data_IF_070284693898
#
_entry.id   IF_070284693898
#
_cell.length_a   1.000
_cell.length_b   1.000
_cell.length_c   1.000
_cell.angle_alpha   90.00
_cell.angle_beta   90.00
_cell.angle_gamma   90.00
#
_symmetry.space_group_name_H-M   'P 1'
#
loop_
_entity.id
_entity.type
_entity.pdbx_description
1 polymer ?
#
# COMPACT_ATOMS: atom_id res chain seq x y z
N UNK A 1 -14.21 -10.37 -14.81
CA UNK A 1 -15.20 -11.40 -15.26
C UNK A 1 -16.50 -11.65 -13.94
N UNK A 2 -15.97 -11.91 -12.61
CA UNK A 2 -17.54 -11.58 -11.39
C UNK A 2 -17.46 -10.19 -10.94
N UNK A 3 -16.45 -9.25 -10.83
CA UNK A 3 -16.56 -8.05 -9.99
C UNK A 3 -16.05 -6.82 -11.21
N UNK A 4 -15.24 -5.62 -10.85
CA UNK A 4 -14.85 -4.71 -11.74
C UNK A 4 -13.67 -4.61 -11.54
N UNK A 5 -12.93 -4.25 -12.93
CA UNK A 5 -11.75 -3.70 -13.16
C UNK A 5 -11.59 -2.28 -13.99
N UNK A 6 -10.82 -1.53 -13.01
CA UNK A 6 -10.50 -0.67 -14.00
C UNK A 6 -8.74 -0.84 -14.74
N UNK A 7 -9.20 -0.12 -16.23
CA UNK A 7 -8.62 -0.39 -17.01
C UNK A 7 -7.67 0.93 -17.05
N UNK A 8 -7.67 1.93 -16.51
CA UNK A 8 -7.11 3.40 -16.30
C UNK A 8 -6.81 3.66 -14.93
N UNK A 9 -5.91 2.91 -14.32
CA UNK A 9 -5.49 3.09 -13.34
C UNK A 9 -4.09 3.59 -13.65
N UNK A 10 -3.31 4.29 -12.73
CA UNK A 10 -1.54 4.66 -13.19
C UNK A 10 -1.24 4.31 -11.91
N UNK A 11 0.13 4.71 -11.85
CA UNK A 11 1.30 4.92 -9.94
C UNK A 11 1.03 6.41 -10.51
N UNK A 12 0.92 6.86 -9.29
CA UNK A 12 1.24 8.54 -9.15
C UNK A 12 2.11 9.21 -9.38
N UNK A 13 3.42 8.38 -9.21
CA UNK A 13 4.70 9.01 -9.80
C UNK A 13 5.05 7.51 -10.55
N UNK A 14 6.53 7.81 -11.10
CA UNK A 14 7.21 6.96 -12.09
C UNK A 14 8.01 6.40 -11.02
N UNK A 15 8.58 5.52 -10.58
CA UNK A 15 9.70 4.73 -9.47
C UNK A 15 9.05 3.19 -9.34
N UNK A 16 10.10 2.64 -8.15
CA UNK A 16 9.63 1.46 -8.08
C UNK A 16 8.72 1.46 -6.68
N UNK A 17 8.55 0.44 -5.48
CA UNK A 17 7.85 -0.48 -4.51
C UNK A 17 7.07 0.48 -3.53
N UNK A 18 8.30 1.68 -3.22
CA UNK A 18 8.65 2.68 -2.16
C UNK A 18 7.72 4.07 -2.51
N UNK A 19 8.09 4.51 -3.40
CA UNK A 19 7.08 5.40 -4.24
C UNK A 19 5.64 5.16 -3.85
N UNK A 20 5.09 4.31 -4.82
CA UNK A 20 3.82 3.47 -4.62
C UNK A 20 3.08 2.91 -3.43
N UNK A 21 4.18 2.69 -2.04
CA UNK A 21 3.88 2.72 -0.66
C UNK A 21 3.25 3.57 0.03
N UNK A 22 4.29 5.03 -0.13
CA UNK A 22 3.92 5.98 0.34
C UNK A 22 2.67 6.64 -0.47
N UNK A 23 2.33 6.93 -2.05
CA UNK A 23 1.37 7.13 -2.51
C UNK A 23 0.19 6.59 -1.90
N UNK A 24 0.07 5.46 -1.83
CA UNK A 24 -0.84 5.08 -1.05
C UNK A 24 -1.84 4.86 0.26
N UNK A 25 -0.38 5.58 1.22
CA UNK A 25 -0.74 5.89 2.38
C UNK A 25 -0.93 7.68 2.51
N UNK A 26 -0.19 8.40 1.55
CA UNK A 26 0.05 9.69 1.79
C UNK A 26 -0.24 10.67 0.37
N UNK A 27 -0.25 9.79 -0.39
CA UNK A 27 -0.03 10.59 -1.98
C UNK A 27 0.85 11.81 -1.88
N UNK A 28 2.20 11.02 -1.13
CA UNK A 28 3.15 11.86 -1.26
C UNK A 28 4.74 11.36 -0.63
N UNK A 29 5.41 12.09 -1.96
CA UNK A 29 6.66 11.36 -1.93
C UNK A 29 7.95 12.53 -1.72
N UNK A 30 7.26 13.41 -1.48
CA UNK A 30 8.32 14.66 -1.08
C UNK A 30 8.49 14.94 0.58
N UNK A 31 9.09 15.03 1.24
CA UNK A 31 9.51 15.66 2.64
C UNK A 31 10.63 14.46 3.22
N UNK A 32 11.19 13.77 2.24
CA UNK A 32 12.15 12.51 2.88
C UNK A 32 13.21 13.68 3.42
N UNK A 33 13.78 12.83 4.75
CA UNK A 33 14.48 13.01 5.60
C UNK A 33 15.16 11.84 6.15
N UNK A 34 16.82 12.08 5.23
CA UNK A 34 17.85 11.07 5.25
C UNK A 34 18.34 10.91 6.26
N UNK A 35 18.33 9.75 7.22
CA UNK A 35 18.82 9.34 8.66
C UNK A 35 20.62 8.65 7.98
N UNK A 36 21.52 9.77 8.01
CA UNK A 36 22.86 9.65 7.81
C UNK A 36 23.67 8.24 8.72
N UNK A 37 23.83 7.11 8.35
CA UNK A 37 24.56 6.34 8.59
C UNK A 37 26.10 6.83 8.40
N UNK A 38 27.10 6.19 9.06
CA UNK A 38 28.42 6.88 8.40
C UNK A 38 29.07 6.42 7.26
N UNK A 39 28.07 5.81 6.68
CA UNK A 39 28.30 4.91 5.51
C UNK A 39 28.40 5.51 4.03
N UNK A 40 27.93 6.90 3.75
CA UNK A 40 27.49 7.74 2.94
C UNK A 40 28.41 8.82 2.40
N UNK A 41 28.81 9.40 1.88
CA UNK A 41 29.79 10.73 1.79
C UNK A 41 29.01 11.58 0.85
N UNK A 42 28.48 10.88 -0.11
CA UNK A 42 26.89 11.55 -0.64
C UNK A 42 25.47 11.15 -0.66
N UNK A 43 24.71 12.03 -0.94
CA UNK A 43 23.22 11.27 -1.17
C UNK A 43 23.05 10.42 -2.46
N UNK A 44 22.60 9.33 -2.84
CA UNK A 44 21.98 9.19 -4.48
C UNK A 44 21.23 9.62 -4.79
N UNK A 45 21.49 10.09 -5.58
CA UNK A 45 19.91 11.22 -6.81
C UNK A 45 19.57 10.28 -7.38
N UNK A 46 19.69 9.19 -7.63
CA UNK A 46 19.12 7.98 -8.00
C UNK A 46 17.70 7.97 -7.07
N UNK A 47 17.88 7.84 -5.95
CA UNK A 47 17.18 7.46 -4.99
C UNK A 47 15.85 9.19 -4.10
N UNK A 48 16.91 9.68 -4.05
CA UNK A 48 16.35 11.25 -3.18
C UNK A 48 17.06 12.87 -3.85
N UNK A 49 15.96 12.82 -4.55
CA UNK A 49 16.52 14.10 -5.11
C UNK A 49 16.41 15.85 -4.26
N UNK A 50 17.12 16.41 -3.80
CA UNK A 50 16.84 17.57 -3.06
C UNK A 50 15.93 18.56 -3.48
N UNK A 51 15.47 19.21 -2.68
CA UNK A 51 14.54 20.27 -3.40
C UNK A 51 14.93 21.82 -2.61
N UNK A 52 16.59 21.74 -2.48
CA UNK A 52 17.47 23.38 -2.68
C UNK A 52 16.97 23.84 -1.00
N UNK A 53 16.36 23.20 -0.12
CA UNK A 53 15.54 23.86 1.25
C UNK A 53 15.53 22.89 2.25
N UNK A 54 16.57 21.21 1.59
CA UNK A 54 17.07 21.15 3.05
C UNK A 54 16.04 20.16 3.18
N UNK A 55 15.19 19.24 2.30
CA UNK A 55 14.13 18.46 2.56
C UNK A 55 14.40 17.45 0.75
N UNK A 56 13.63 16.21 0.74
CA UNK A 56 13.88 15.96 -0.18
C UNK A 56 12.79 15.10 -0.94
N UNK A 57 13.02 14.82 -2.49
CA UNK A 57 11.73 13.65 -2.60
C UNK A 57 12.14 12.73 -3.23
N UNK A 58 11.43 11.68 -2.64
CA UNK A 58 11.85 10.35 -2.62
C UNK A 58 11.55 9.34 -4.13
N UNK A 59 12.26 9.08 -4.87
CA UNK A 59 12.13 8.76 -6.57
C UNK A 59 12.47 6.87 -6.61
N UNK A 60 13.29 6.71 -5.42
CA UNK A 60 13.45 5.25 -5.13
C UNK A 60 13.19 4.42 -4.49
N UNK A 61 14.01 3.24 -3.81
CA UNK A 61 13.87 2.44 -2.53
C UNK A 61 14.93 2.91 -1.57
N UNK A 62 14.51 3.39 -0.72
CA UNK A 62 14.83 3.26 0.44
C UNK A 62 14.25 2.43 1.72
N UNK A 63 15.18 2.12 2.75
CA UNK A 63 14.23 1.30 3.84
C UNK A 63 13.80 2.74 4.89
N UNK A 64 12.80 2.31 5.77
CA UNK A 64 11.74 3.11 6.47
C UNK A 64 13.24 3.46 7.90
N UNK A 65 13.62 4.82 8.59
CA UNK A 65 14.13 4.57 9.82
C UNK A 65 13.59 4.06 11.02
N UNK A 66 12.23 3.94 11.13
CA UNK A 66 11.40 3.47 12.15
C UNK A 66 11.16 2.25 12.47
N UNK A 67 12.16 0.99 11.66
CA UNK A 67 11.87 0.10 11.59
C UNK A 67 12.69 -1.09 12.19
N UNK A 68 12.93 -1.85 12.80
CA UNK A 68 14.23 -2.64 13.23
C UNK A 68 14.81 -3.64 12.51
N UNK A 69 13.46 -3.94 11.06
CA UNK A 69 14.12 -4.89 10.30
C UNK A 69 14.50 -3.90 8.72
N UNK A 70 15.01 -2.67 9.24
CA UNK A 70 15.36 -2.18 7.42
C UNK A 70 16.86 -2.30 8.19
N UNK A 71 17.60 -2.58 7.04
CA UNK A 71 19.03 -3.05 6.37
C UNK A 71 19.76 -2.42 5.83
N UNK A 72 19.14 -1.73 4.88
CA UNK A 72 19.54 -0.44 3.69
C UNK A 72 20.29 0.37 4.77
N UNK A 73 21.56 0.38 4.12
CA UNK A 73 22.81 1.86 4.87
C UNK A 73 21.42 2.91 4.30
N UNK A 74 20.81 3.50 3.34
CA UNK A 74 20.52 4.87 2.92
C UNK A 74 18.86 4.03 4.14
N UNK A 75 18.58 5.12 5.38
CA UNK A 75 17.57 5.08 5.43
C UNK A 75 16.53 6.55 6.05
N UNK A 76 15.40 6.73 5.89
CA UNK A 76 15.05 7.98 5.88
C UNK A 76 13.32 7.97 6.45
N UNK A 77 13.19 9.66 7.04
CA UNK A 77 11.79 9.88 7.92
C UNK A 77 10.96 10.07 6.58
N UNK A 78 9.87 10.22 6.41
CA UNK A 78 8.64 11.35 5.80
C UNK A 78 8.27 12.38 6.52
N UNK A 79 8.19 13.70 6.48
CA UNK A 79 7.46 14.52 7.08
C UNK A 79 6.35 14.72 6.16
N UNK A 80 5.00 15.10 7.18
CA UNK A 80 4.12 15.14 6.81
C UNK A 80 2.94 14.54 7.29
N UNK A 81 1.72 14.58 7.25
CA UNK A 81 0.74 13.34 7.40
C UNK A 81 0.44 12.65 6.66
N UNK A 82 0.49 11.13 7.36
CA UNK A 82 -0.39 9.85 6.43
C UNK A 82 -1.90 9.85 6.78
N UNK A 83 -2.80 8.95 6.34
CA UNK A 83 -4.42 8.92 6.85
C UNK A 83 -4.19 8.61 7.52
N UNK A 84 -3.56 7.56 8.39
CA UNK A 84 -3.57 6.73 9.69
C UNK A 84 -3.11 8.14 10.63
N UNK A 85 -2.74 9.26 10.36
CA UNK A 85 -3.32 10.31 11.66
C UNK A 85 -4.47 10.85 11.04
N UNK A 86 -5.01 10.90 10.04
CA UNK A 86 -6.73 11.23 10.64
C UNK A 86 -7.77 10.15 10.86
N UNK A 87 -7.24 8.76 10.59
CA UNK A 87 -8.10 7.74 11.51
C UNK A 87 -8.21 7.99 12.66
N UNK A 88 -6.90 7.85 13.53
CA UNK A 88 -6.64 8.13 14.58
C UNK A 88 -7.55 9.06 14.96
N UNK A 89 -7.15 10.61 14.86
CA UNK A 89 -8.20 11.76 15.12
C UNK A 89 -9.41 11.31 14.96
N UNK A 90 -10.23 10.38 14.41
CA UNK A 90 -11.71 10.12 14.31
C UNK A 90 -12.09 9.14 15.12
N UNK A 91 -11.00 8.01 15.30
CA UNK A 91 -11.15 6.97 16.45
C UNK A 91 -11.50 5.78 15.20
N UNK A 92 -11.29 5.84 14.09
CA UNK A 92 -12.02 5.17 12.92
C UNK A 92 -11.03 3.67 13.39
N UNK A 93 -11.56 2.48 13.62
CA UNK A 93 -10.52 1.30 13.79
C UNK A 93 -9.61 1.00 12.21
N UNK A 94 -8.16 0.87 12.36
CA UNK A 94 -7.46 0.61 10.74
C UNK A 94 -6.41 -0.24 11.15
N UNK A 95 -6.15 -0.62 10.15
CA UNK A 95 -4.17 -1.54 10.58
C UNK A 95 -3.78 -2.19 9.53
N UNK A 96 -2.45 -1.77 9.81
CA UNK A 96 -1.71 -2.26 8.41
C UNK A 96 -1.18 -3.22 8.58
N UNK A 97 -0.71 -5.05 7.98
CA UNK A 97 -1.24 -6.06 8.12
C UNK A 97 -0.06 -6.73 7.16
N UNK A 98 0.98 -6.98 7.70
CA UNK A 98 1.82 -7.43 6.73
C UNK A 98 2.91 -8.67 7.09
N UNK A 99 3.05 -9.58 6.01
CA UNK A 99 3.52 -10.54 5.78
C UNK A 99 4.80 -10.46 6.36
N UNK A 100 5.57 -11.45 8.01
CA UNK A 100 6.50 -11.31 8.19
C UNK A 100 7.15 -10.24 9.52
N UNK A 101 6.22 -9.73 10.15
CA UNK A 101 5.94 -8.84 10.59
C UNK A 101 5.75 -9.09 12.09
N UNK A 102 5.39 -10.21 12.81
CA UNK A 102 5.46 -10.85 13.85
C UNK A 102 7.42 -11.55 13.72
N UNK A 103 7.57 -10.85 14.82
CA UNK A 103 9.27 -11.50 15.05
C UNK A 103 9.37 -12.61 15.78
N UNK A 104 8.10 -12.89 16.62
CA UNK A 104 8.59 -13.78 17.37
C UNK A 104 7.20 -15.18 16.73
N UNK A 105 7.15 -15.27 15.46
CA UNK A 105 6.48 -16.55 14.81
C UNK A 105 7.94 -17.26 14.10
N UNK A 106 7.72 -18.57 13.93
CA UNK A 106 8.96 -19.22 13.50
C UNK A 106 8.05 -19.80 12.26
N UNK A 107 8.63 -20.13 11.51
CA UNK A 107 8.31 -20.47 10.24
C UNK A 107 9.06 -22.70 9.75
N UNK A 108 8.35 -23.20 9.64
CA UNK A 108 8.57 -24.56 9.20
C UNK A 108 9.63 -24.95 9.02
N UNK A 109 10.50 -23.88 8.63
CA UNK A 109 12.01 -24.23 8.33
C UNK A 109 12.95 -23.67 9.44
N UNK A 110 12.36 -23.22 10.37
CA UNK A 110 12.96 -22.89 11.88
C UNK A 110 13.10 -21.15 11.73
N UNK A 111 12.67 -20.27 10.61
CA UNK A 111 13.42 -19.03 10.73
C UNK A 111 12.53 -18.19 11.45
N UNK A 112 13.01 -17.11 11.64
CA UNK A 112 12.53 -16.26 12.51
C UNK A 112 12.62 -14.55 12.53
N UNK A 113 12.30 -14.18 13.62
CA UNK A 113 12.38 -12.18 13.25
C UNK A 113 12.38 -11.71 11.73
N UNK A 114 13.42 -10.53 11.87
CA UNK A 114 13.53 -10.01 10.62
C UNK A 114 13.94 -10.87 9.35
N UNK A 115 14.69 -11.95 10.00
CA UNK A 115 15.38 -12.91 8.62
C UNK A 115 14.46 -14.49 8.54
N UNK A 116 13.18 -13.95 8.93
CA UNK A 116 11.70 -14.88 8.86
C UNK A 116 11.95 -15.40 7.13
N UNK A 117 11.64 -16.63 7.04
CA UNK A 117 12.16 -16.75 5.29
C UNK A 117 10.81 -17.79 4.94
N UNK A 118 10.03 -17.84 3.28
CA UNK A 118 9.40 -18.94 3.14
C UNK A 118 10.17 -18.92 1.68
N UNK A 119 9.54 -20.30 1.17
CA UNK A 119 9.81 -21.16 -0.16
C UNK A 119 8.89 -20.99 -1.12
N UNK A 120 9.10 -20.33 -2.17
CA UNK A 120 8.21 -20.55 -3.51
C UNK A 120 7.74 -21.42 -3.87
N UNK A 121 6.62 -21.47 -4.75
CA UNK A 121 6.59 -22.75 -5.52
C UNK A 121 7.71 -23.46 -6.34
N UNK A 122 8.49 -21.93 -7.12
CA UNK A 122 9.81 -22.51 -7.61
C UNK A 122 10.97 -22.60 -7.09
N UNK A 123 11.16 -22.67 -5.77
CA UNK A 123 12.55 -22.65 -4.54
C UNK A 123 12.92 -22.12 -4.00
N UNK A 124 12.50 -21.02 -4.81
CA UNK A 124 13.43 -19.62 -4.38
C UNK A 124 13.12 -19.34 -2.50
N UNK A 125 14.08 -19.50 -2.14
CA UNK A 125 14.20 -18.83 -0.46
C UNK A 125 14.04 -17.11 0.07
N UNK A 126 13.18 -16.55 0.08
CA UNK A 126 13.23 -14.85 0.75
C UNK A 126 12.42 -15.10 1.90
N UNK A 127 13.17 -13.85 2.45
CA UNK A 127 12.56 -13.18 3.40
C UNK A 127 10.85 -12.70 3.40
N UNK A 128 10.24 -13.25 4.44
CA UNK A 128 8.73 -13.01 4.16
C UNK A 128 8.47 -11.15 4.24
N UNK A 129 9.40 -10.40 5.32
CA UNK A 129 8.99 -8.88 5.20
C UNK A 129 10.03 -8.34 4.79
N UNK A 130 9.62 -6.73 3.67
CA UNK A 130 10.70 -5.95 3.06
C UNK A 130 10.32 -4.77 3.46
N UNK A 131 10.80 -4.20 4.64
CA UNK A 131 10.74 -2.99 5.01
C UNK A 131 10.26 -2.09 4.38
N UNK A 132 11.00 -1.92 3.16
CA UNK A 132 10.26 -0.89 2.49
C UNK A 132 9.56 -0.84 1.64
N UNK A 133 8.55 -1.97 1.59
CA UNK A 133 7.19 -2.07 1.06
C UNK A 133 6.65 -1.04 2.30
N UNK A 134 6.75 -1.10 3.30
CA UNK A 134 5.84 -0.60 4.60
C UNK A 134 5.47 0.46 4.80
N UNK A 135 4.78 1.87 4.10
CA UNK A 135 4.71 2.83 3.94
C UNK A 135 4.43 3.71 5.00
N UNK A 136 4.09 3.12 6.11
CA UNK A 136 3.26 3.81 7.33
C UNK A 136 4.71 4.05 8.12
N UNK A 137 5.78 3.02 8.64
CA UNK A 137 7.04 2.98 8.85
C UNK A 137 7.84 4.33 8.45
N UNK A 138 7.73 4.79 7.41
CA UNK A 138 8.34 5.74 7.25
C UNK A 138 7.73 6.86 8.01
N UNK A 139 6.42 7.15 8.89
CA UNK A 139 6.25 8.15 9.52
C UNK A 139 6.29 7.70 10.88
N UNK A 140 7.42 8.33 11.84
CA UNK A 140 7.04 8.57 13.46
C UNK A 140 6.08 8.64 13.83
N UNK A 141 4.83 9.33 13.08
CA UNK A 141 3.04 9.08 14.25
C UNK A 141 2.99 7.76 13.63
N UNK A 142 3.15 7.44 12.92
CA UNK A 142 2.48 6.06 12.77
C UNK A 142 2.96 4.81 12.54
N UNK A 143 4.44 4.81 12.76
CA UNK A 143 5.60 3.61 12.59
C UNK A 143 5.29 2.90 14.49
N UNK A 144 5.72 1.39 14.17
CA UNK A 144 6.03 0.61 15.21
C UNK A 144 7.23 0.02 15.22
N UNK A 145 8.40 1.17 15.46
CA UNK A 145 9.86 0.95 15.32
C UNK A 145 10.43 -0.88 16.01
N UNK A 146 9.52 -1.22 16.41
CA UNK A 146 10.05 -2.85 17.32
C UNK A 146 9.49 -3.57 16.69
N UNK A 147 8.43 -3.59 15.90
CA UNK A 147 7.16 -4.28 15.75
C UNK A 147 6.84 -4.91 16.73
N UNK A 148 6.57 -4.56 18.14
CA UNK A 148 5.63 -4.36 19.21
C UNK A 148 4.30 -5.77 18.80
N UNK A 149 3.94 -6.29 19.27
CA UNK A 149 2.89 -7.70 19.42
C UNK A 149 1.56 -6.51 19.83
N UNK A 150 0.25 -6.59 19.13
CA UNK A 150 -0.59 -5.97 19.66
C UNK A 150 -1.15 -6.48 21.25
N UNK A 151 -1.64 -5.45 22.21
CA UNK A 151 -2.44 -6.06 23.42
C UNK A 151 -3.16 -7.71 23.50
N UNK A 152 -3.69 -6.75 22.72
CA UNK A 152 -4.58 -8.26 22.62
C UNK A 152 -5.71 -8.57 21.33
N UNK A 153 -6.41 -9.75 20.93
CA UNK A 153 -6.84 -9.95 19.37
C UNK A 153 -7.99 -8.75 19.60
N UNK A 154 -8.89 -8.31 20.22
CA UNK A 154 -9.59 -7.06 20.18
C UNK A 154 -9.21 -6.12 20.63
N UNK A 155 -7.86 -5.29 20.42
CA UNK A 155 -7.33 -3.83 20.68
C UNK A 155 -6.47 -3.64 19.16
N UNK A 156 -6.49 -5.14 18.29
CA UNK A 156 -6.26 -4.39 16.62
C UNK A 156 -7.12 -3.53 16.10
N UNK A 157 -6.42 -2.58 15.50
CA UNK A 157 -7.38 -1.73 14.66
C UNK A 157 -7.62 -0.02 15.58
N UNK A 158 -7.32 -0.59 16.99
CA UNK A 158 -7.36 0.85 17.61
C UNK A 158 -5.85 1.61 18.12
N UNK A 159 -5.86 3.15 18.29
CA UNK A 159 -5.20 3.72 19.07
C UNK A 159 -4.83 3.50 20.34
N UNK A 160 -5.84 3.39 21.32
CA UNK A 160 -5.30 2.98 22.48
C UNK A 160 -6.35 1.91 23.24
N UNK A 161 -5.92 1.20 24.19
CA UNK A 161 -6.42 -0.07 24.82
C UNK A 161 -7.79 0.66 25.38
N UNK A 162 -8.69 -0.50 26.08
CA UNK A 162 -10.36 0.09 26.10
C UNK A 162 -9.97 0.74 27.62
N UNK A 163 -9.00 1.33 28.23
CA UNK A 163 -9.19 2.44 28.89
C UNK A 163 -9.09 3.63 27.97
N UNK A 164 -9.26 4.03 26.60
CA UNK A 164 -8.88 5.15 26.00
C UNK A 164 -8.23 6.46 26.44
N UNK A 165 -7.04 5.68 26.95
CA UNK A 165 -5.95 6.44 26.99
C UNK A 165 -4.62 5.80 27.32
N UNK A 166 -4.69 4.65 27.51
CA UNK A 166 -3.10 3.84 27.04
C UNK A 166 -3.01 3.59 25.69
N UNK A 167 -1.88 4.08 24.96
CA UNK A 167 -1.92 3.77 23.61
C UNK A 167 -1.85 2.19 23.51
N UNK A 168 -1.63 1.74 21.99
CA UNK A 168 -1.95 0.45 21.84
C UNK A 168 -0.36 0.31 21.36
N UNK A 169 0.27 -1.09 21.92
CA UNK A 169 1.73 -1.01 21.59
C UNK A 169 1.64 -1.12 20.12
N UNK A 170 0.84 -2.12 19.37
CA UNK A 170 1.38 -2.16 18.24
C UNK A 170 1.77 -0.94 17.31
N UNK A 171 0.42 0.33 17.45
CA UNK A 171 0.30 1.64 16.62
C UNK A 171 -0.37 1.45 14.77
N UNK A 172 -1.15 0.50 15.19
CA UNK A 172 -1.84 -0.09 14.01
C UNK A 172 -0.91 -0.79 12.66
N UNK A 173 0.22 -1.52 13.28
CA UNK A 173 0.91 -1.76 12.77
C UNK A 173 1.55 -3.69 13.15
N UNK A 174 1.14 -4.59 12.02
CA UNK A 174 0.37 -5.69 12.65
C UNK A 174 1.28 -6.67 11.44
N UNK A 175 0.92 -8.22 12.16
CA UNK A 175 1.30 -9.38 11.22
C UNK A 175 0.09 -9.59 10.38
N UNK A 176 0.35 -9.94 9.10
CA UNK A 176 -0.61 -9.99 8.84
C UNK A 176 -1.65 -11.55 9.18
N UNK A 177 -0.79 -12.05 10.23
CA UNK A 177 -1.84 -13.18 10.58
C UNK A 177 -2.72 -12.62 12.00
N UNK A 178 -2.71 -11.67 12.65
CA UNK A 178 -3.07 -10.67 12.94
C UNK A 178 -4.73 -10.46 12.61
N UNK A 179 -4.90 -9.94 11.55
CA UNK A 179 -6.01 -9.74 10.58
C UNK A 179 -6.76 -10.90 10.56
N UNK A 180 -6.66 -12.03 9.77
CA UNK A 180 -7.09 -13.26 10.23
C UNK A 180 -7.70 -13.76 11.36
N UNK A 181 -6.71 -13.52 12.09
CA UNK A 181 -6.94 -13.78 14.02
C UNK A 181 -8.44 -12.75 14.81
N UNK A 182 -8.15 -11.57 13.84
CA UNK A 182 -9.17 -10.32 14.38
C UNK A 182 -10.35 -10.73 14.10
N UNK A 183 -10.51 -10.83 12.45
CA UNK A 183 -11.35 -11.09 11.61
C UNK A 183 -12.19 -12.41 11.95
N UNK A 184 -11.44 -13.23 11.77
CA UNK A 184 -12.27 -14.60 12.93
C UNK A 184 -12.71 -14.39 13.84
N UNK A 185 -12.01 -13.42 15.18
CA UNK A 185 -12.81 -13.12 16.50
C UNK A 185 -14.00 -11.92 16.51
N UNK A 186 -14.99 -11.54 15.28
CA UNK A 186 -15.36 -10.68 15.02
C UNK A 186 -15.12 -9.59 14.83
N UNK A 187 -13.80 -8.84 15.27
CA UNK A 187 -12.90 -7.47 15.20
C UNK A 187 -12.89 -7.65 14.05
N UNK A 188 -13.04 -6.46 13.16
CA UNK A 188 -13.16 -6.07 11.97
C UNK A 188 -12.38 -4.76 11.76
N UNK A 189 -11.18 -3.70 11.33
CA UNK A 189 -10.63 -2.69 10.93
C UNK A 189 -11.78 -2.13 10.31
N UNK A 190 -11.98 -0.97 10.12
CA UNK A 190 -13.09 -0.23 9.29
C UNK A 190 -11.73 -0.08 7.55
N UNK A 191 -10.64 0.07 8.58
CA UNK A 191 -9.72 0.34 7.15
C UNK A 191 -8.64 -1.32 6.95
N UNK A 192 -8.33 -1.45 6.49
CA UNK A 192 -7.06 -2.46 6.67
C UNK A 192 -6.47 -2.95 5.21
N UNK A 193 -5.01 -2.61 5.18
CA UNK A 193 -4.19 -2.52 4.59
C UNK A 193 -2.81 -4.06 4.65
N UNK A 194 -3.29 -4.50 3.57
CA UNK A 194 -2.65 -6.13 3.55
C UNK A 194 -1.62 -6.38 2.64
N UNK A 195 -0.23 -6.63 3.14
CA UNK A 195 0.83 -6.88 1.76
C UNK A 195 1.23 -8.48 2.31
N UNK A 196 1.09 -8.73 1.25
CA UNK A 196 1.62 -10.50 1.53
C UNK A 196 3.21 -10.67 2.12
N UNK A 197 3.69 -11.81 2.51
CA UNK A 197 4.70 -12.14 2.90
C UNK A 197 5.49 -12.36 1.16
N UNK A 198 6.86 -11.94 1.10
CA UNK A 198 7.23 -11.52 -0.42
C UNK A 198 7.29 -12.51 -0.49
N UNK A 199 7.45 -13.58 -0.83
CA UNK A 199 7.21 -14.92 -1.83
C UNK A 199 5.87 -15.05 -2.26
N UNK A 200 4.83 -14.22 -2.07
CA UNK A 200 3.73 -14.03 -2.83
C UNK A 200 2.98 -12.69 -2.85
N UNK A 201 3.95 -11.57 -3.12
CA UNK A 201 3.56 -10.53 -3.41
C UNK A 201 3.66 -10.13 -4.66
N UNK A 202 3.70 -11.14 -5.32
CA UNK A 202 3.78 -10.75 -7.37
C UNK A 202 4.75 -10.32 -8.11
N UNK A 203 5.85 -9.80 -7.08
CA UNK A 203 7.36 -9.34 -7.42
C UNK A 203 8.44 -10.50 -8.13
N UNK A 204 8.74 -9.61 -9.60
CA UNK A 204 9.05 -10.78 -10.66
C UNK A 204 11.10 -10.94 -9.38
N UNK A 205 11.14 -12.21 -9.79
CA UNK A 205 12.43 -12.91 -9.40
C UNK A 205 12.65 -13.28 -7.93
N UNK A 206 11.68 -13.14 -7.24
CA UNK A 206 11.02 -13.98 -5.51
C UNK A 206 9.97 -14.04 -5.60
N UNK A 207 8.96 -13.42 -6.10
CA UNK A 207 7.75 -14.51 -6.52
C UNK A 207 7.31 -15.02 -7.79
N UNK A 208 5.94 -15.04 -7.67
CA UNK A 208 5.35 -15.65 -9.18
C UNK A 208 3.67 -15.52 -9.08
N UNK A 209 2.91 -15.81 -10.23
CA UNK A 209 1.63 -15.52 -9.99
C UNK A 209 0.75 -16.35 -9.45
N UNK A 210 1.47 -17.69 -9.41
CA UNK A 210 1.00 -19.19 -8.44
C UNK A 210 1.06 -18.64 -7.35
N UNK A 211 2.04 -18.35 -6.71
CA UNK A 211 2.39 -17.82 -5.10
C UNK A 211 1.56 -16.83 -4.72
N UNK A 212 1.25 -15.64 -6.20
CA UNK A 212 0.56 -14.84 -5.34
C UNK A 212 -1.04 -14.94 -5.89
N UNK A 213 -1.57 -15.54 -6.38
CA UNK A 213 -2.87 -16.38 -6.86
C UNK A 213 -3.24 -16.87 -5.09
N UNK A 214 -2.37 -17.71 -4.78
CA UNK A 214 -2.89 -18.13 -3.51
C UNK A 214 -2.76 -17.74 -2.54
N UNK A 215 -1.93 -16.12 -2.26
CA UNK A 215 -2.64 -15.32 -1.16
C UNK A 215 -3.86 -14.51 -1.54
N UNK A 216 -3.92 -13.97 -2.76
CA UNK A 216 -5.11 -13.46 -3.04
C UNK A 216 -6.69 -14.35 -2.88
N UNK A 217 -6.07 -15.72 -3.33
CA UNK A 217 -7.27 -16.33 -3.15
C UNK A 217 -7.37 -16.65 -1.43
N UNK A 218 -6.36 -16.98 -1.08
CA UNK A 218 -7.00 -17.46 0.62
C UNK A 218 -7.56 -15.81 1.33
N UNK A 219 -7.35 -14.75 1.04
CA UNK A 219 -7.62 -13.49 1.67
C UNK A 219 -9.24 -13.39 1.28
N UNK A 220 -9.48 -13.70 -0.18
CA UNK A 220 -11.16 -13.65 -0.92
C UNK A 220 -11.70 -14.85 -0.04
N UNK A 221 -11.59 -15.39 -0.13
CA UNK A 221 -12.65 -16.75 0.18
C UNK A 221 -12.34 -16.81 1.73
N UNK A 222 -11.85 -16.31 2.37
CA UNK A 222 -11.95 -16.11 3.73
C UNK A 222 -12.84 -14.85 4.32
N UNK A 223 -12.36 -13.79 3.83
CA UNK A 223 -13.47 -12.55 3.97
C UNK A 223 -14.69 -12.91 3.43
N UNK A 224 -15.10 -13.37 1.98
CA UNK A 224 -16.27 -13.95 1.56
C UNK A 224 -16.88 -14.99 2.23
N UNK A 225 -16.37 -15.90 3.03
CA UNK A 225 -17.30 -16.69 4.39
C UNK A 225 -17.60 -16.43 5.32
N UNK A 226 -17.05 -14.89 5.78
CA UNK A 226 -17.30 -13.86 6.98
C UNK A 226 -18.80 -13.06 6.76
N UNK A 227 -19.82 -13.17 7.99
CA UNK A 227 -21.42 -12.73 7.38
C UNK A 227 -20.91 -11.17 7.13
N UNK A 228 -20.03 -10.45 7.65
CA UNK A 228 -19.55 -9.07 7.00
C UNK A 228 -18.88 -8.78 5.61
N UNK A 229 -18.94 -9.67 4.30
CA UNK A 229 -18.84 -9.96 3.37
C UNK A 229 -19.78 -8.94 3.08
N UNK A 230 -20.65 -8.71 3.52
CA UNK A 230 -21.95 -7.67 2.64
C UNK A 230 -21.87 -6.46 3.11
N UNK A 231 -20.91 -6.25 3.92
CA UNK A 231 -20.47 -4.84 3.86
C UNK A 231 -18.92 -4.99 3.74
N UNK A 232 -18.09 -5.18 2.91
CA UNK A 232 -16.96 -5.53 2.77
C UNK A 232 -16.54 -4.99 1.09
N UNK A 233 -15.63 -4.36 0.93
CA UNK A 233 -14.81 -4.08 0.19
C UNK A 233 -13.23 -4.20 0.12
N UNK A 234 -12.83 -5.01 -1.36
CA UNK A 234 -11.38 -5.09 -1.30
C UNK A 234 -10.71 -4.85 -2.62
N UNK A 235 -10.42 -3.42 -2.30
CA UNK A 235 -9.45 -3.06 -3.29
C UNK A 235 -8.08 -4.08 -3.73
N UNK A 236 -7.78 -4.64 -5.06
CA UNK A 236 -6.74 -5.21 -5.44
C UNK A 236 -5.62 -4.21 -5.91
N UNK A 237 -4.70 -4.13 -5.95
CA UNK A 237 -3.55 -3.10 -6.96
C UNK A 237 -2.12 -3.20 -6.81
N UNK A 238 -1.32 -2.57 -7.30
CA UNK A 238 0.22 -2.58 -7.05
C UNK A 238 1.14 -1.64 -6.77
N UNK A 239 1.82 -1.64 -6.51
CA UNK A 239 2.97 -0.27 -5.96
C UNK A 239 3.70 -0.23 -7.59
N UNK A 240 3.76 -0.98 -8.21
CA UNK A 240 4.59 -0.51 -9.23
C UNK A 240 4.17 -0.90 -10.20
N UNK A 241 5.07 -0.74 -10.99
CA UNK A 241 4.74 -1.87 -12.84
C UNK A 241 6.10 -2.78 -13.01
N UNK A 242 7.19 -2.99 -11.96
CA UNK A 242 7.81 -3.75 -12.29
C UNK A 242 8.84 -2.79 -13.45
N UNK A 243 9.06 -2.02 -14.06
CA UNK A 243 8.90 -1.40 -15.62
C UNK A 243 8.48 -2.23 -16.53
N UNK A 244 7.53 -3.26 -16.38
CA UNK A 244 7.27 -3.73 -17.58
C UNK A 244 6.22 -3.15 -18.81
N UNK A 245 6.41 -3.87 -20.04
CA UNK A 245 5.57 -3.06 -21.08
C UNK A 245 4.34 -2.85 -20.46
N UNK A 246 3.98 -1.63 -20.52
CA UNK A 246 2.51 -1.20 -20.83
C UNK A 246 2.10 -0.09 -22.07
N UNK A 247 1.17 -0.44 -22.55
CA UNK A 247 1.01 0.64 -24.18
C UNK A 247 0.40 1.67 -23.98
N UNK A 248 0.01 1.95 -22.29
CA UNK A 248 -0.78 3.09 -22.07
C UNK A 248 0.13 4.12 -21.86
N UNK A 249 0.38 5.11 -23.13
CA UNK A 249 1.29 6.81 -22.68
C UNK A 249 0.49 7.79 -21.86
N UNK A 250 -0.09 7.28 -20.78
CA UNK A 250 -0.77 8.37 -19.86
C UNK A 250 -0.22 10.08 -19.92
N UNK A 251 -0.83 10.90 -20.33
CA UNK A 251 -0.76 12.11 -19.65
C UNK A 251 -0.66 12.60 -18.62
N UNK A 252 0.80 13.35 -18.93
CA UNK A 252 1.73 13.20 -17.42
C UNK A 252 0.93 15.29 -16.56
N UNK A 253 0.41 14.32 -15.63
CA UNK A 253 -0.30 15.51 -14.86
C UNK A 253 0.24 15.92 -14.01
N UNK A 254 1.94 15.75 -13.66
CA UNK A 254 2.87 16.11 -12.35
C UNK A 254 4.05 16.73 -13.11
N UNK A 255 4.26 17.46 -13.46
CA UNK A 255 5.66 17.96 -13.95
C UNK A 255 6.48 17.33 -13.24
N UNK A 256 8.05 17.35 -13.86
CA UNK A 256 9.57 17.39 -13.03
C UNK A 256 10.68 17.74 -13.92
N UNK A 257 11.84 18.26 -13.56
CA UNK A 257 12.92 19.31 -14.62
C UNK A 257 13.93 19.06 -13.90
N UNK A 258 14.20 17.68 -13.08
CA UNK A 258 16.00 17.28 -12.71
C UNK A 258 16.11 16.60 -13.58
N UNK A 259 17.24 17.10 -14.34
CA UNK A 259 18.12 16.83 -15.41
C UNK A 259 18.57 15.46 -15.24
N UNK A 260 19.14 14.44 -14.16
CA UNK A 260 19.29 13.50 -13.78
C UNK A 260 18.46 12.14 -13.63
N UNK A 261 16.99 12.75 -13.29
CA UNK A 261 15.81 11.80 -12.94
C UNK A 261 14.66 11.90 -14.29
N UNK A 262 14.32 13.27 -14.88
CA UNK A 262 13.81 12.95 -15.61
C UNK A 262 14.29 12.64 -16.93
N UNK A 263 14.66 11.55 -17.43
CA UNK A 263 15.29 11.24 -18.95
C UNK A 263 14.70 11.32 -20.29
N UNK A 264 12.98 10.55 -19.36
CA UNK A 264 12.49 9.39 -21.08
C UNK A 264 12.31 10.45 -21.83
N UNK A 265 11.93 11.41 -21.80
CA UNK A 265 11.53 12.24 -23.51
C UNK A 265 13.03 12.70 -23.77
N UNK A 266 13.33 13.96 -22.79
CA UNK A 266 14.91 14.17 -22.85
C UNK A 266 15.15 14.62 -21.72
N UNK A 267 16.62 15.53 -20.99
CA UNK A 267 16.92 15.36 -19.74
C UNK A 267 16.48 16.96 -19.28
N UNK A 268 15.93 16.68 -17.74
CA UNK A 268 15.03 18.01 -17.26
C UNK A 268 13.50 17.85 -17.77
N UNK A 269 12.92 17.06 -18.65
CA UNK A 269 11.78 17.49 -19.38
C UNK A 269 10.90 15.81 -18.70
N UNK A 270 10.16 16.23 -17.96
CA UNK A 270 8.67 15.27 -18.20
C UNK A 270 7.75 16.39 -17.46
N UNK A 271 6.80 16.63 -18.25
CA UNK A 271 5.22 16.92 -18.33
C UNK A 271 5.65 18.94 -18.83
N UNK A 272 4.59 19.44 -18.33
CA UNK A 272 4.82 20.71 -18.71
C UNK A 272 5.00 21.54 -17.51
N UNK A 273 5.84 22.77 -17.81
CA UNK A 273 5.82 23.48 -16.64
C UNK A 273 4.84 24.00 -15.56
N UNK A 274 3.71 24.10 -16.18
CA UNK A 274 3.06 24.65 -15.57
C UNK A 274 2.00 24.36 -14.66
N UNK A 275 2.32 22.75 -14.14
CA UNK A 275 2.10 21.60 -13.52
C UNK A 275 2.84 21.07 -12.88
N UNK A 276 3.60 21.83 -12.11
CA UNK A 276 4.93 21.25 -11.42
C UNK A 276 4.31 20.98 -9.79
N UNK A 277 4.29 19.87 -9.28
CA UNK A 277 3.96 19.36 -7.42
C UNK A 277 4.15 20.02 -6.69
N UNK A 278 3.48 20.55 -5.38
CA UNK A 278 3.87 20.88 -4.07
C UNK A 278 4.20 19.68 -3.52
N UNK A 279 5.14 20.47 -3.17
CA UNK A 279 6.18 19.51 -1.64
C UNK A 279 5.23 19.29 -0.21
N UNK A 280 5.36 18.94 0.91
CA UNK A 280 5.00 19.05 2.45
C UNK A 280 4.94 20.32 2.72
N UNK A 281 5.92 21.43 2.36
CA UNK A 281 5.90 22.64 2.82
C UNK A 281 4.96 23.92 2.08
N UNK A 282 4.42 23.16 1.01
CA UNK A 282 3.29 23.94 -0.23
C UNK A 282 4.15 24.51 -1.47
N UNK A 283 5.40 24.16 -1.32
CA UNK A 283 6.29 24.99 -2.18
C UNK A 283 6.56 24.30 -3.34
N UNK A 284 6.85 24.60 -4.58
CA UNK A 284 7.01 23.50 -5.68
C UNK A 284 8.03 22.59 -5.43
N UNK A 285 7.96 21.34 -6.22
CA UNK A 285 9.22 20.00 -6.03
C UNK A 285 9.40 19.28 -7.48
N UNK A 286 10.73 19.25 -7.61
CA UNK A 286 10.71 18.15 -8.90
C UNK A 286 11.10 16.68 -7.97
N UNK A 287 10.73 15.81 -9.09
CA UNK A 287 11.13 13.95 -8.52
C UNK A 287 9.42 13.75 -8.26
N UNK A 288 8.77 14.44 -8.41
CA UNK A 288 7.36 13.79 -8.59
C UNK A 288 6.16 13.91 -9.88
N UNK A 289 7.14 13.25 -11.19
CA UNK A 289 6.97 13.05 -12.62
C UNK A 289 5.89 12.07 -12.27
N UNK A 290 4.41 12.43 -12.82
CA UNK A 290 3.87 11.48 -13.17
C UNK A 290 2.12 11.35 -13.67
N UNK A 291 1.11 11.03 -13.58
CA UNK A 291 1.18 9.42 -13.29
C UNK A 291 2.26 8.96 -14.22
N UNK A 292 2.76 7.46 -13.81
CA UNK A 292 3.78 6.57 -14.31
C UNK A 292 2.78 5.59 -14.83
N UNK A 293 3.80 4.27 -14.94
CA UNK A 293 2.84 2.96 -15.71
C UNK A 293 1.51 2.95 -15.44
N UNK A 294 0.94 2.22 -16.20
CA UNK A 294 -0.67 1.82 -15.71
C UNK A 294 -0.58 0.34 -14.87
N UNK A 295 -1.29 0.33 -13.69
CA UNK A 295 -1.17 -0.61 -12.99
C UNK A 295 -2.69 -0.94 -12.87
N UNK A 296 -2.82 -2.80 -12.34
CA UNK A 296 -4.35 -3.35 -12.07
C UNK A 296 -4.83 -2.51 -11.21
N UNK A 297 -6.13 -2.40 -11.34
CA UNK A 297 -6.63 -2.55 -10.24
C UNK A 297 -8.54 -3.06 -10.13
N UNK A 298 -8.83 -3.10 -9.29
CA UNK A 298 -9.74 -4.77 -9.24
C UNK A 298 -10.54 -3.96 -7.68
N UNK A 299 -11.85 -3.89 -7.88
CA UNK A 299 -12.72 -3.91 -6.58
C UNK A 299 -13.53 -5.08 -6.83
N UNK A 300 -13.40 -6.04 -5.66
CA UNK A 300 -14.43 -7.34 -5.09
C UNK A 300 -14.89 -7.02 -3.83
N UNK A 301 -16.54 -6.73 -4.27
CA UNK A 301 -17.23 -6.03 -3.40
C UNK A 301 -18.73 -7.15 -3.65
N UNK A 302 -19.61 -7.05 -2.42
CA UNK A 302 -20.82 -7.72 -3.02
C UNK A 302 -21.66 -6.62 -3.54
N UNK A 303 -21.44 -5.22 -3.90
CA UNK A 303 -21.29 -3.95 -4.32
C UNK A 303 -20.72 -3.77 -4.95
N UNK A 304 -19.93 -3.99 -5.68
CA UNK A 304 -18.89 -3.98 -7.04
C UNK A 304 -20.08 -4.16 -8.15
N UNK A 305 -19.65 -3.84 -9.81
CA UNK A 305 -20.17 -3.95 -10.62
C UNK A 305 -19.41 -5.36 -11.03
N UNK A 306 -19.90 -5.90 -11.85
CA UNK A 306 -20.08 -7.19 -12.59
C UNK A 306 -19.91 -7.26 -13.55
N UNK A 307 -18.81 -7.71 -14.06
CA UNK A 307 -18.04 -8.34 -15.36
C UNK A 307 -17.82 -6.57 -15.35
N UNK A 308 -17.70 -5.29 -15.33
CA UNK A 308 -17.36 -4.46 -15.51
C UNK A 308 -15.49 -3.78 -15.58
N UNK A 309 -15.50 -3.15 -16.56
CA UNK A 309 -14.31 -2.11 -16.99
C UNK A 309 -14.73 -1.04 -16.67
N UNK A 310 -13.92 -0.32 -16.04
CA UNK A 310 -14.21 1.51 -15.41
C UNK A 310 -12.88 2.20 -16.23
N UNK A 311 -13.31 3.11 -17.23
CA UNK A 311 -12.35 3.68 -17.64
C UNK A 311 -11.94 5.07 -16.91
N UNK A 312 -12.52 5.24 -16.24
CA UNK A 312 -12.09 6.57 -14.82
C UNK A 312 -10.90 6.40 -14.94
N UNK A 313 -10.17 7.67 -15.18
CA UNK A 313 -8.51 8.02 -14.65
C UNK A 313 -8.58 8.03 -13.09
N UNK A 314 -7.58 7.24 -12.72
CA UNK A 314 -7.61 7.12 -11.12
C UNK A 314 -6.04 6.27 -11.22
N UNK A 315 -5.62 6.92 -9.72
CA UNK A 315 -4.01 6.57 -9.62
C UNK A 315 -4.22 5.97 -7.96
N UNK A 316 -3.03 5.54 -7.40
CA UNK A 316 -2.86 4.88 -6.31
C UNK A 316 -3.48 5.73 -5.01
N UNK A 317 -3.49 7.00 -5.16
CA UNK A 317 -3.95 7.70 -4.68
C UNK A 317 -5.57 8.21 -4.12
N UNK A 318 -6.28 7.20 -5.59
CA UNK A 318 -7.83 7.11 -5.66
C UNK A 318 -7.93 6.30 -4.53
N UNK A 319 -7.25 5.17 -3.73
CA UNK A 319 -7.66 4.48 -2.86
C UNK A 319 -7.76 5.73 -1.61
N UNK A 320 -6.49 6.32 -1.25
CA UNK A 320 -6.93 7.32 -0.14
C UNK A 320 -7.99 8.09 -0.20
N UNK A 321 -7.91 8.59 -1.72
CA UNK A 321 -9.44 9.47 -1.59
C UNK A 321 -10.61 8.57 -1.38
N UNK A 322 -10.88 7.33 -1.86
CA UNK A 322 -12.20 6.68 -1.39
C UNK A 322 -12.27 6.74 -0.03
N UNK A 323 -11.38 6.35 0.75
CA UNK A 323 -10.81 6.13 2.34
C UNK A 323 -11.36 7.68 3.16
N UNK A 324 -10.97 8.93 2.48
CA UNK A 324 -11.34 10.35 3.30
C UNK A 324 -12.95 10.23 2.40
N UNK A 325 -13.27 10.21 1.51
CA UNK A 325 -15.02 10.20 0.92
C UNK A 325 -15.46 9.53 1.93
N UNK A 326 -15.35 8.52 2.20
CA UNK A 326 -16.37 7.59 2.87
C UNK A 326 -16.54 7.68 4.30
N UNK A 327 -15.06 7.37 5.13
CA UNK A 327 -15.41 7.99 6.26
C UNK A 327 -14.43 9.07 7.37
N UNK A 328 -14.05 10.22 6.31
CA UNK A 328 -13.38 10.83 6.83
C UNK A 328 -14.37 12.47 6.79
N UNK A 329 -15.29 12.55 5.88
CA UNK A 329 -16.26 13.13 5.62
C UNK A 329 -15.54 14.60 4.60
N UNK A 330 -15.07 13.88 3.90
CA UNK A 330 -14.03 14.25 2.57
C UNK A 330 -13.26 15.38 3.10
N UNK A 331 -12.45 14.93 4.18
CA UNK A 331 -11.31 15.74 4.82
C UNK A 331 -9.96 14.78 4.25
N UNK A 332 -9.36 15.95 3.25
CA UNK A 332 -8.02 15.76 2.71
C UNK A 332 -6.88 15.60 3.59
N UNK A 333 -5.90 15.18 3.36
CA UNK A 333 -4.87 15.44 3.90
C UNK A 333 -4.19 16.87 3.33
N UNK A 334 -3.82 17.08 2.39
CA UNK A 334 -3.62 18.00 1.64
C UNK A 334 -2.16 18.02 1.60
N UNK A 335 -1.37 19.28 2.20
CA UNK A 335 0.09 19.13 2.07
C UNK A 335 0.79 19.18 0.96
N UNK A 336 -0.11 19.12 -0.38
CA UNK A 336 0.87 18.56 -1.34
C UNK A 336 0.80 16.99 -2.03
N UNK A 337 -0.80 16.65 -0.83
CA UNK A 337 -1.09 15.42 -1.34
C UNK A 337 -1.65 15.41 -2.79
N UNK A 338 -1.26 13.98 -3.13
CA UNK A 338 -2.29 14.46 -4.72
C UNK A 338 -4.04 13.48 -4.74
N UNK A 339 -4.46 13.02 -3.46
CA UNK A 339 -5.60 13.24 -2.78
C UNK A 339 -6.62 13.90 -3.60
N UNK A 340 -6.43 15.53 -3.31
CA UNK A 340 -7.02 16.22 -4.16
C UNK A 340 -7.63 16.07 -5.79
N UNK A 341 -6.67 15.91 -6.43
CA UNK A 341 -6.89 15.41 -8.19
C UNK A 341 -6.94 14.17 -8.27
N UNK A 342 -6.77 13.12 -7.47
CA UNK A 342 -7.35 11.72 -7.42
C UNK A 342 -8.96 11.57 -7.72
N UNK A 343 -8.95 10.63 -9.28
CA UNK A 343 -10.23 10.14 -9.46
C UNK A 343 -10.57 9.38 -8.39
N UNK A 344 -12.17 8.90 -8.64
CA UNK A 344 -13.16 8.69 -7.31
C UNK A 344 -13.48 7.47 -7.90
N UNK A 345 -13.46 6.28 -6.84
CA UNK A 345 -13.66 4.47 -7.41
C UNK A 345 -15.10 4.20 -7.27
N UNK A 346 -15.87 5.30 -6.93
CA UNK A 346 -17.32 5.25 -6.79
C UNK A 346 -17.76 3.94 -8.30
N UNK A 347 -16.95 4.81 -9.26
CA UNK A 347 -17.64 4.02 -10.36
C UNK A 347 -17.38 2.58 -10.70
N UNK A 348 -17.02 2.32 -9.94
CA UNK A 348 -16.82 0.59 -9.60
C UNK A 348 -17.59 -0.10 -8.67
N UNK A 349 -18.66 0.50 -8.11
CA UNK A 349 -20.03 -0.05 -7.40
C UNK A 349 -21.03 0.40 -7.67
N UNK A 350 -21.86 -0.67 -7.58
CA UNK A 350 -23.37 -0.05 -7.84
C UNK A 350 -24.10 -0.48 -6.36
N UNK A 351 -24.32 0.26 -6.03
CA UNK A 351 -25.34 0.66 -4.80
C UNK A 351 -26.64 0.60 -4.72
N UNK A 352 -27.18 0.70 -6.55
CA UNK A 352 -28.65 0.70 -6.51
C UNK A 352 -28.84 -0.50 -6.57
N UNK A 353 -28.25 -1.56 -6.78
CA UNK A 353 -28.48 -2.87 -7.15
C UNK A 353 -29.44 -3.63 -5.76
N UNK A 354 -30.32 -4.34 -6.40
CA UNK A 354 -31.18 -4.14 -4.91
C UNK A 354 -31.05 -5.61 -4.03
N UNK A 355 -30.19 -6.84 -4.77
CA UNK A 355 -29.02 -7.37 -3.81
C UNK A 355 -27.63 -7.92 -4.77
N UNK A 356 -27.09 -8.36 -2.87
CA UNK A 356 -25.61 -8.38 -3.31
C UNK A 356 -25.27 -9.19 -3.53
N UNK A 357 -24.17 -9.52 -4.53
CA UNK A 357 -23.47 -10.00 -5.18
C UNK A 357 -23.29 -11.51 -4.27
N UNK A 358 -23.35 -12.56 -5.11
CA UNK A 358 -23.26 -13.77 -4.64
C UNK A 358 -21.45 -14.02 -4.22
N UNK A 359 -21.23 -14.94 -2.97
CA UNK A 359 -19.43 -14.88 -3.07
C UNK A 359 -19.03 -15.79 -4.57
N UNK A 360 -17.64 -15.34 -4.74
CA UNK A 360 -17.00 -16.25 -5.66
C UNK A 360 -16.41 -17.44 -5.19
N UNK A 361 -15.72 -18.09 -4.79
CA UNK A 361 -15.14 -19.19 -3.91
C UNK A 361 -13.99 -19.59 -5.10
N UNK A 362 -12.69 -19.58 -4.65
CA UNK A 362 -12.01 -19.90 -5.79
C UNK A 362 -10.87 -21.11 -5.34
N UNK A 363 -10.32 -22.02 -6.28
CA UNK A 363 -9.24 -22.87 -5.67
C UNK A 363 -7.94 -22.49 -5.71
N UNK A 364 -7.19 -22.32 -4.64
CA UNK A 364 -5.99 -21.53 -4.74
C UNK A 364 -5.17 -22.10 -5.40
N UNK A 365 -5.04 -23.09 -5.49
CA UNK A 365 -3.64 -23.50 -6.61
C UNK A 365 -3.86 -23.32 -8.27
N UNK A 366 -5.58 -23.11 -8.72
CA UNK A 366 -6.00 -23.37 -9.95
C UNK A 366 -6.72 -22.21 -10.20
N UNK A 367 -7.21 -21.22 -9.31
CA UNK A 367 -7.92 -20.02 -9.75
C UNK A 367 -9.00 -20.18 -10.15
N UNK A 368 -9.55 -21.73 -10.42
CA UNK A 368 -11.09 -21.92 -10.80
C UNK A 368 -12.19 -21.89 -9.82
N UNK A 369 -13.09 -21.47 -10.07
CA UNK A 369 -14.61 -21.58 -9.24
C UNK A 369 -14.81 -22.30 -8.64
N UNK A 370 -15.15 -22.79 -7.41
CA UNK A 370 -15.76 -23.94 -6.22
C UNK A 370 -17.15 -23.65 -5.83
N UNK A 371 -17.55 -24.33 -6.14
CA UNK A 371 -19.52 -24.01 -5.60
C UNK A 371 -19.59 -23.90 -4.33
N UNK A 372 -18.25 -24.65 -3.32
CA UNK A 372 -18.30 -24.21 -1.85
C UNK A 372 -17.25 -23.91 -1.52
N UNK A 373 -17.49 -22.84 -0.13
CA UNK A 373 -16.42 -22.60 0.38
C UNK A 373 -14.88 -23.63 0.76
N UNK A 374 -14.05 -23.43 0.55
CA UNK A 374 -13.23 -24.21 1.00
C UNK A 374 -12.97 -24.60 2.57
N UNK A 375 -12.88 -25.97 2.52
CA UNK A 375 -12.96 -26.35 4.46
C UNK A 375 -12.05 -26.03 5.55
N UNK A 376 -10.84 -25.42 5.17
CA UNK A 376 -9.92 -25.22 5.87
C UNK A 376 -10.04 -23.03 6.09
N UNK A 377 -11.04 -22.57 6.36
CA UNK A 377 -11.42 -20.90 6.22
C UNK A 377 -11.15 -20.73 7.09
#
# INVERSE_FOLDING_TARGET
QHYALSDATFTDTFGPSTPGALEVVAGQTHGAIPVFTQRFPSLPTSILLPDGRGRFTLIGDADPEEDVCSRSPLRIHMAGPNIGELLDKQNIPWGNFMGGFDLSRINPNGSSGCTRTSTTSAGSVVRDYLPHHNGFQYYPSTANPFHTRPASLSTIGHATLPDGVTPEPAHHQYDLEDFFSAVKAGNFPAISFLKAPAFQDGHAGYSNPLDEQRFIVRVLNFLQSRPEWAETAVILTYDDSDGWYDHAFSPILHSSHDSQADTLSSAGHCGSESHIPLGTDGQPVNGRCGPGPRIPLLVLSPWAKTNWVDHTTLTQTSILRFIEDNWLHEARLGRGSFDVDAGNLIHLFDFTQPTPLPPLYLDPDSGLPLALPPHDL
#
